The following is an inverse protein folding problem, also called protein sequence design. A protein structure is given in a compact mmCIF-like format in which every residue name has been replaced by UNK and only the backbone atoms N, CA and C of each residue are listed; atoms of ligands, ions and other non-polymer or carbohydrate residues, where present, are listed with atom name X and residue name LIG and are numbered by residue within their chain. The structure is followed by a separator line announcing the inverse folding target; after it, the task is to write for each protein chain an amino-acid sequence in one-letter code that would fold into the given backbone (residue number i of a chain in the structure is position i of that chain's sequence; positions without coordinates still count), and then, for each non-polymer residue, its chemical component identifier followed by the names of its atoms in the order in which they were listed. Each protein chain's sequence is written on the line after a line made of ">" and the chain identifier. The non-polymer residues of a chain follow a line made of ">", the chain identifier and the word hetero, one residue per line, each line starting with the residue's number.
data_IF_465758033445
#
_entry.id   IF_465758033445
#
_cell.length_a   1.000
_cell.length_b   1.000
_cell.length_c   1.000
_cell.angle_alpha   90.00
_cell.angle_beta   90.00
_cell.angle_gamma   90.00
#
_symmetry.space_group_name_H-M   'P 1'
#
loop_
_entity.id
_entity.type
_entity.pdbx_description
1 polymer ?
#
# COMPACT_ATOMS: atom_id res chain seq x y z
N UNK A 1 -13.02 -4.40 -8.65
CA UNK A 1 -13.31 -3.22 -8.09
C UNK A 1 -11.66 -2.82 -8.79
N UNK A 2 -11.80 -1.53 -8.62
CA UNK A 2 -10.51 -0.60 -9.20
C UNK A 2 -10.66 0.22 -7.69
N UNK A 3 -9.24 0.19 -7.18
CA UNK A 3 -8.80 0.82 -5.88
C UNK A 3 -7.61 1.78 -6.66
N UNK A 4 -7.30 3.05 -6.25
CA UNK A 4 -6.14 4.14 -6.69
C UNK A 4 -4.86 3.94 -5.71
N UNK A 5 -3.90 3.87 -6.02
CA UNK A 5 -3.09 3.60 -4.73
C UNK A 5 -1.98 4.93 -5.39
N UNK A 6 -1.44 5.39 -4.10
CA UNK A 6 -0.96 6.58 -4.29
C UNK A 6 0.49 6.82 -3.52
N UNK A 7 1.73 6.65 -4.02
CA UNK A 7 2.97 6.92 -3.69
C UNK A 7 3.49 7.96 -3.55
N UNK A 8 4.00 8.40 -2.06
CA UNK A 8 4.80 9.89 -1.66
C UNK A 8 6.10 9.54 -1.59
N UNK A 9 6.60 10.71 -1.25
CA UNK A 9 8.74 11.00 -1.08
C UNK A 9 8.89 10.10 -2.10
N UNK A 10 9.98 8.87 -1.41
CA UNK A 10 10.74 7.70 -2.29
C UNK A 10 9.91 6.84 -2.56
N UNK A 11 8.65 6.78 -2.27
CA UNK A 11 8.24 5.56 -2.73
C UNK A 11 7.58 5.86 -4.56
N UNK A 12 7.76 7.25 -4.61
CA UNK A 12 7.49 7.89 -5.99
C UNK A 12 8.30 7.38 -6.85
N UNK A 13 9.93 7.56 -6.62
CA UNK A 13 10.31 6.91 -7.30
C UNK A 13 10.37 5.17 -7.74
N UNK A 14 10.44 4.57 -6.87
CA UNK A 14 10.25 2.93 -6.72
C UNK A 14 8.24 2.65 -7.77
N UNK A 15 7.35 2.97 -7.00
CA UNK A 15 6.43 2.23 -7.50
C UNK A 15 5.46 4.13 -8.62
N UNK A 16 5.94 4.73 -9.04
CA UNK A 16 5.26 5.97 -9.74
C UNK A 16 4.38 6.82 -8.63
N UNK A 17 4.05 7.77 -9.54
CA UNK A 17 3.18 8.67 -8.25
C UNK A 17 1.84 8.13 -7.94
N UNK A 18 1.16 7.19 -8.69
CA UNK A 18 0.06 6.41 -9.17
C UNK A 18 -0.41 5.78 -9.95
N UNK A 19 -1.18 4.39 -9.38
CA UNK A 19 -1.38 3.60 -9.85
C UNK A 19 -2.72 3.25 -9.66
N UNK A 20 -3.52 2.42 -10.57
CA UNK A 20 -5.12 1.48 -10.70
C UNK A 20 -4.52 -0.04 -10.39
N UNK A 21 -5.15 -0.27 -9.42
CA UNK A 21 -5.31 -1.85 -9.45
C UNK A 21 -6.29 -2.42 -9.19
N UNK A 22 -6.93 -3.45 -10.30
CA UNK A 22 -8.04 -3.86 -10.09
C UNK A 22 -7.71 -5.46 -9.46
N UNK A 23 -8.76 -5.51 -8.30
CA UNK A 23 -8.93 -6.74 -7.59
C UNK A 23 -10.23 -7.16 -7.48
N UNK A 24 -10.41 -8.56 -6.81
CA UNK A 24 -11.81 -8.93 -7.07
C UNK A 24 -12.44 -8.38 -5.91
N UNK A 25 -14.10 -8.45 -6.40
CA UNK A 25 -14.61 -7.44 -5.09
C UNK A 25 -14.63 -8.03 -3.71
N UNK A 26 -14.51 -7.02 -2.61
CA UNK A 26 -14.47 -7.23 -1.04
C UNK A 26 -12.74 -8.18 -0.92
N UNK A 27 -11.77 -7.64 -1.60
CA UNK A 27 -10.05 -7.92 -1.20
C UNK A 27 -9.70 -6.97 -0.01
N UNK A 28 -9.05 -7.43 0.48
CA UNK A 28 -8.32 -6.86 1.47
C UNK A 28 -7.41 -5.83 1.02
N UNK A 29 -7.00 -4.97 2.09
CA UNK A 29 -5.37 -3.84 1.65
C UNK A 29 -4.55 -4.85 1.73
N UNK A 30 -4.42 -6.01 2.73
CA UNK A 30 -3.30 -6.70 2.23
C UNK A 30 -2.88 -7.52 1.22
N UNK A 31 -4.06 -8.12 -0.04
CA UNK A 31 -4.02 -8.35 -1.46
C UNK A 31 -3.39 -6.82 -2.04
N UNK A 32 -4.29 -6.00 -1.85
CA UNK A 32 -3.75 -5.01 -2.25
C UNK A 32 -1.89 -4.51 -2.81
N UNK A 33 -1.55 -4.66 -1.30
CA UNK A 33 -0.33 -3.92 -1.71
C UNK A 33 0.58 -5.13 -1.99
N UNK A 34 0.31 -6.80 -1.88
CA UNK A 34 0.56 -7.43 -2.24
C UNK A 34 0.98 -7.26 -3.61
N UNK A 35 -0.12 -7.21 -4.24
CA UNK A 35 -0.35 -7.01 -6.02
C UNK A 35 0.36 -5.30 -6.16
N UNK A 36 0.77 -4.50 -5.45
CA UNK A 36 1.33 -3.26 -5.63
C UNK A 36 2.68 -3.25 -5.62
N UNK A 37 3.09 -3.80 -4.49
CA UNK A 37 4.42 -4.66 -4.46
C UNK A 37 4.89 -5.39 -5.62
N UNK A 38 4.55 -6.14 -5.96
CA UNK A 38 5.11 -6.90 -7.30
C UNK A 38 4.77 -6.23 -8.38
N UNK A 39 4.39 -5.06 -8.83
CA UNK A 39 4.29 -4.47 -9.92
C UNK A 39 5.74 -3.83 -10.33
N UNK A 40 6.97 -3.77 -9.29
CA UNK A 40 8.06 -3.58 -9.17
C UNK A 40 8.92 -4.21 -8.77
N UNK A 41 10.52 -4.41 -8.99
CA UNK A 41 11.40 -5.40 -8.77
C UNK A 41 11.70 -4.90 -7.49
N UNK A 42 12.27 -3.76 -6.96
CA UNK A 42 12.13 -3.36 -5.64
C UNK A 42 10.65 -3.26 -4.55
N UNK A 43 9.73 -3.20 -5.28
CA UNK A 43 8.39 -2.80 -4.19
C UNK A 43 8.56 -4.09 -3.13
N UNK A 44 8.69 -5.14 -3.53
CA UNK A 44 8.71 -5.85 -2.60
C UNK A 44 9.24 -5.84 -1.19
N UNK A 45 10.46 -5.15 -1.58
CA UNK A 45 11.40 -4.95 -0.48
C UNK A 45 11.53 -3.50 0.38
N UNK A 46 11.07 -2.67 -0.72
CA UNK A 46 10.21 -1.57 0.10
C UNK A 46 9.12 -1.69 0.77
N UNK A 47 8.20 -2.53 0.81
CA UNK A 47 6.86 -2.56 1.62
C UNK A 47 7.22 -3.97 2.64
N UNK A 48 8.13 -4.72 2.75
CA UNK A 48 7.81 -6.20 3.19
C UNK A 48 8.77 -6.73 3.75
N UNK A 49 9.13 -6.99 4.93
CA UNK A 49 10.36 -8.05 5.35
C UNK A 49 10.53 -9.18 4.98
N UNK A 50 11.82 -10.05 5.07
CA UNK A 50 11.83 -11.31 4.24
C UNK A 50 10.79 -12.38 4.44
N UNK A 51 10.05 -12.18 5.67
CA UNK A 51 9.01 -13.18 5.90
C UNK A 51 7.84 -12.90 5.19
N UNK A 52 7.65 -11.73 4.47
CA UNK A 52 6.23 -10.78 3.87
C UNK A 52 5.72 -9.91 4.73
N UNK A 53 6.17 -9.77 6.05
CA UNK A 53 5.10 -8.89 7.15
C UNK A 53 5.11 -7.64 6.19
N UNK A 54 4.22 -6.18 6.67
CA UNK A 54 4.75 -5.32 6.01
C UNK A 54 5.49 -4.70 7.34
N UNK A 55 6.66 -3.93 6.46
CA UNK A 55 7.08 -3.15 7.50
C UNK A 55 6.97 -1.94 8.28
N UNK A 56 7.17 -2.04 9.64
CA UNK A 56 6.91 -1.40 10.43
C UNK A 56 6.78 0.32 10.82
N UNK A 57 7.71 0.71 10.05
CA UNK A 57 7.65 2.34 9.22
C UNK A 57 7.11 2.58 7.95
N UNK A 58 6.85 1.77 7.10
CA UNK A 58 5.32 2.24 6.01
C UNK A 58 4.61 2.79 6.89
N UNK A 59 3.85 3.68 6.54
CA UNK A 59 2.41 4.00 6.98
C UNK A 59 1.35 4.32 5.20
N UNK A 60 0.56 3.67 6.05
CA UNK A 60 -0.83 3.51 5.16
C UNK A 60 -2.06 4.58 5.08
N UNK A 61 -2.50 5.14 4.30
CA UNK A 61 -3.95 5.93 4.72
C UNK A 61 -5.05 4.96 3.87
N UNK A 62 -5.99 4.58 3.90
CA UNK A 62 -7.57 4.31 3.15
C UNK A 62 -8.08 5.52 3.11
N UNK A 63 -8.77 5.81 2.53
CA UNK A 63 -9.58 7.07 2.21
C UNK A 63 -9.25 8.50 3.10
N UNK A 64 -8.00 8.84 3.16
CA UNK A 64 -7.04 9.71 4.28
C UNK A 64 -7.32 9.39 5.60
N UNK A 65 -7.67 8.00 5.65
CA UNK A 65 -7.95 7.87 7.18
C UNK A 65 -6.71 6.83 7.31
N UNK A 66 -5.74 6.44 8.16
CA UNK A 66 -5.06 6.30 8.87
C UNK A 66 -4.90 4.62 8.89
N UNK A 67 -4.18 4.16 9.09
CA UNK A 67 -4.49 2.17 8.72
C UNK A 67 -3.16 1.65 9.72
N UNK A 68 -3.37 1.21 10.86
CA UNK A 68 -2.52 0.29 11.36
C UNK A 68 -1.90 -0.81 11.06
N UNK A 69 -0.65 -1.04 11.38
CA UNK A 69 -0.36 -2.72 11.02
C UNK A 69 -1.26 -3.79 10.72
N UNK A 70 -1.90 -4.19 12.35
CA UNK A 70 -2.95 -5.00 12.59
C UNK A 70 -4.15 -5.04 12.08
N UNK A 71 -4.31 -3.60 11.68
CA UNK A 71 -5.90 -3.25 10.60
C UNK A 71 -5.56 -4.08 9.22
N UNK A 72 -4.48 -4.20 8.67
CA UNK A 72 -4.09 -4.06 7.04
C UNK A 72 -4.96 -5.22 7.00
N UNK A 73 -5.05 -6.46 7.49
CA UNK A 73 -5.36 -8.22 6.84
C UNK A 73 -7.48 -7.87 7.29
N UNK A 74 -7.51 -7.08 7.93
CA UNK A 74 -8.80 -6.87 8.25
C UNK A 74 -9.78 -5.53 7.47
N UNK A 75 -9.41 -4.83 6.78
CA UNK A 75 -9.58 -3.58 6.65
C UNK A 75 -10.27 -4.15 4.58
N UNK A 76 -11.16 -4.01 4.82
CA UNK A 76 -11.77 -4.82 3.25
C UNK A 76 -11.92 -3.13 2.41
N UNK A 77 -11.96 -3.50 1.38
CA UNK A 77 -11.54 -2.54 -0.15
C UNK A 77 -13.29 -2.34 -0.27
N UNK A 78 -13.57 -1.29 -1.24
CA UNK A 78 -14.31 -0.72 -2.38
C UNK A 78 -14.02 -0.74 -3.11
N UNK A 79 -14.82 -0.43 -4.57
CA UNK A 79 -14.42 0.39 -5.63
C UNK A 79 -14.47 1.65 -5.47
N UNK A 80 -13.32 1.85 -6.04
CA UNK A 80 -13.20 4.04 -6.24
C UNK A 80 -12.37 4.01 -4.92
N UNK A 81 -11.74 2.97 -3.98
CA UNK A 81 -11.54 3.72 -2.57
C UNK A 81 -9.60 3.86 -2.86
N UNK A 82 -9.27 4.85 -2.13
CA UNK A 82 -7.61 5.28 -2.64
C UNK A 82 -7.29 4.84 -1.11
N UNK A 83 -5.85 4.40 -1.60
CA UNK A 83 -4.54 4.21 -0.90
C UNK A 83 -3.51 4.89 -0.59
N UNK A 84 -3.17 5.29 0.20
CA UNK A 84 -1.81 6.19 0.11
C UNK A 84 -0.87 5.80 1.02
N UNK A 85 0.56 5.34 0.06
CA UNK A 85 1.57 4.17 0.98
C UNK A 85 2.90 5.53 1.05
N UNK A 86 3.11 5.63 1.93
CA UNK A 86 4.29 6.52 2.71
C UNK A 86 5.31 5.90 2.93
N UNK A 87 6.52 6.60 2.98
CA UNK A 87 7.83 5.53 3.50
C UNK A 87 7.87 6.14 4.98
N UNK A 88 8.96 6.08 5.63
CA UNK A 88 9.22 6.27 6.86
C UNK A 88 9.47 8.35 6.82
N UNK A 89 8.72 8.69 7.88
CA UNK A 89 8.87 10.15 7.84
C UNK A 89 10.06 10.20 8.77
N UNK A 90 11.33 10.26 8.27
CA UNK A 90 11.97 11.16 9.55
C UNK A 90 11.38 12.61 9.47
N UNK A 91 11.54 12.34 11.16
CA UNK A 91 10.80 14.02 11.79
C UNK A 91 12.10 15.26 11.89
N UNK A 92 12.31 15.94 10.89
CA UNK A 92 12.64 16.86 10.81
C UNK A 92 13.30 17.61 12.08
#
# INVERSE_FOLDING_TARGET
>A
MKVRVRAFARFREIFGSEQVIDLPDGAGLDVLLKRFAERREDGRAALFDGEGRLLSHVVLMHNRRRVGDAAVSGTALADGDEVAVFPPVAGG
#
